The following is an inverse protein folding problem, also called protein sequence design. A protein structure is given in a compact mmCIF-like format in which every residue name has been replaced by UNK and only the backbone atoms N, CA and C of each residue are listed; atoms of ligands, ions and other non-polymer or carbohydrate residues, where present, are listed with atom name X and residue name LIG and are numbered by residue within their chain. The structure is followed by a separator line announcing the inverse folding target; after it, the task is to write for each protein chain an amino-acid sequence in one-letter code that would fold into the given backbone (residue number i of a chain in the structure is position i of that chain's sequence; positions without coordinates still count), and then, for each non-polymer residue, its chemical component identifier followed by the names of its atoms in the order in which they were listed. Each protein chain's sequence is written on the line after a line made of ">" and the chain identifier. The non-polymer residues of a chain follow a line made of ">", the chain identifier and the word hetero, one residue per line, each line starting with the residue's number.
data_IF_220872913825
#
_entry.id   IF_220872913825
#
_cell.length_a   1.000
_cell.length_b   1.000
_cell.length_c   1.000
_cell.angle_alpha   90.00
_cell.angle_beta   90.00
_cell.angle_gamma   90.00
#
_symmetry.space_group_name_H-M   'P 1'
#
loop_
_entity.id
_entity.type
_entity.pdbx_description
1 polymer ?
#
# COMPACT_ATOMS: atom_id res chain seq x y z
N UNK A 1 51.53 -33.06 18.14
CA UNK A 1 50.30 -32.21 18.99
C UNK A 1 49.69 -31.06 18.13
N UNK A 2 48.31 -30.93 17.96
CA UNK A 2 46.79 -29.83 17.74
C UNK A 2 47.85 -28.72 17.08
N UNK A 3 47.02 -28.76 16.12
CA UNK A 3 46.33 -27.42 15.82
C UNK A 3 45.31 -27.77 14.67
N UNK A 4 43.90 -27.53 15.47
CA UNK A 4 42.48 -27.89 14.75
C UNK A 4 42.15 -27.08 13.63
N UNK A 5 41.58 -26.82 12.68
CA UNK A 5 41.07 -26.37 11.99
C UNK A 5 39.95 -25.29 12.29
N UNK A 6 40.23 -24.15 11.81
CA UNK A 6 39.10 -23.08 12.49
C UNK A 6 38.05 -23.10 10.63
N UNK A 7 37.26 -23.70 10.53
CA UNK A 7 36.22 -23.20 9.64
C UNK A 7 35.50 -22.06 10.30
N UNK A 8 35.54 -21.03 9.50
CA UNK A 8 34.90 -19.90 9.28
C UNK A 8 33.71 -20.35 8.55
N UNK A 9 32.80 -20.91 9.12
CA UNK A 9 30.63 -20.57 8.59
C UNK A 9 30.69 -19.60 8.84
N UNK A 10 30.82 -18.98 7.38
CA UNK A 10 30.13 -17.74 6.93
C UNK A 10 28.17 -18.21 7.16
N UNK A 11 27.42 -17.86 8.25
CA UNK A 11 26.14 -18.08 8.03
C UNK A 11 26.01 -16.72 7.64
N UNK A 12 25.25 -17.33 5.59
CA UNK A 12 24.60 -16.05 5.27
C UNK A 12 23.27 -15.74 6.12
N UNK A 13 23.40 -13.95 6.27
CA UNK A 13 22.20 -13.44 6.62
C UNK A 13 21.38 -13.46 5.36
N UNK A 14 21.20 -14.37 4.94
CA UNK A 14 19.36 -14.29 3.47
C UNK A 14 18.59 -13.39 4.63
N UNK A 15 18.83 -12.01 4.05
CA UNK A 15 17.69 -11.02 4.52
C UNK A 15 16.67 -11.06 3.64
N UNK A 16 14.99 -12.22 4.10
CA UNK A 16 13.95 -12.12 3.35
C UNK A 16 13.90 -10.99 3.18
N UNK A 17 14.16 -10.56 1.80
CA UNK A 17 13.97 -9.52 1.59
C UNK A 17 12.11 -9.42 1.13
N UNK A 18 11.44 -9.42 2.50
CA UNK A 18 9.93 -8.95 2.22
C UNK A 18 9.94 -8.71 1.17
N UNK A 19 9.46 -8.29 -0.04
CA UNK A 19 8.94 -7.23 -1.04
C UNK A 19 8.43 -6.36 -0.04
N UNK A 20 8.70 -5.10 0.55
CA UNK A 20 8.14 -4.35 0.73
C UNK A 20 7.53 -3.25 -0.60
N UNK A 21 6.41 -3.13 -0.01
CA UNK A 21 5.30 -2.08 -0.56
C UNK A 21 5.98 -0.77 -1.28
N UNK A 22 6.44 -0.77 -2.30
CA UNK A 22 6.91 0.52 -2.73
C UNK A 22 5.92 2.08 -2.08
N UNK A 23 6.90 2.89 -1.62
CA UNK A 23 5.83 4.07 -1.01
C UNK A 23 5.63 4.73 -1.63
N UNK A 24 4.17 4.50 -1.89
CA UNK A 24 3.68 5.44 -2.63
C UNK A 24 2.70 6.32 -1.67
N UNK A 25 2.08 7.57 -2.34
CA UNK A 25 1.52 8.09 -2.13
C UNK A 25 0.19 8.02 -1.98
N UNK A 26 -1.17 7.95 -1.19
CA UNK A 26 -2.16 7.69 -1.29
C UNK A 26 -3.48 8.58 -1.35
N UNK A 27 -3.92 9.04 -1.86
CA UNK A 27 -4.91 10.08 -1.56
C UNK A 27 -6.61 9.33 -1.70
N UNK A 28 -7.32 9.58 -0.62
CA UNK A 28 -8.78 9.21 -0.47
C UNK A 28 -9.35 11.12 -0.29
N UNK A 29 -10.46 11.07 -1.56
CA UNK A 29 -11.38 12.05 -1.99
C UNK A 29 -12.79 11.71 -1.82
N UNK A 30 -13.60 11.87 -0.51
CA UNK A 30 -14.80 11.98 0.01
C UNK A 30 -15.92 12.35 -1.05
N UNK A 31 -17.15 12.02 -1.24
CA UNK A 31 -18.33 12.57 -1.61
C UNK A 31 -19.64 12.15 -0.84
N UNK A 32 -20.46 13.42 -1.21
CA UNK A 32 -21.80 12.99 -0.60
C UNK A 32 -22.55 12.74 -1.51
N UNK A 33 -24.29 12.20 -1.22
CA UNK A 33 -24.92 12.27 -2.02
C UNK A 33 -25.01 13.13 -3.14
N UNK A 34 -24.74 14.52 -2.89
CA UNK A 34 -25.13 14.84 -4.21
C UNK A 34 -23.80 15.44 -4.76
N UNK A 35 -22.78 14.59 -4.58
CA UNK A 35 -21.61 14.79 -5.20
C UNK A 35 -20.57 15.40 -5.06
N UNK A 36 -20.77 16.12 -4.02
CA UNK A 36 -19.76 17.38 -3.45
C UNK A 36 -18.40 16.58 -2.57
N UNK A 37 -17.29 17.13 -2.86
CA UNK A 37 -16.21 16.72 -1.82
C UNK A 37 -16.33 17.12 -0.49
N UNK A 38 -16.23 16.16 0.33
CA UNK A 38 -16.53 16.66 1.66
C UNK A 38 -14.99 17.17 2.56
N UNK A 39 -14.25 15.69 2.47
CA UNK A 39 -12.83 15.67 2.89
C UNK A 39 -11.84 15.03 1.95
N UNK A 40 -10.75 15.38 1.77
CA UNK A 40 -9.83 14.45 1.68
C UNK A 40 -8.31 14.04 2.86
N UNK A 41 -8.00 12.60 2.57
CA UNK A 41 -7.13 12.16 3.18
C UNK A 41 -5.81 11.74 2.49
N UNK A 42 -4.81 11.59 3.45
CA UNK A 42 -3.30 10.96 2.43
C UNK A 42 -2.71 9.96 3.67
N UNK A 43 -2.18 9.20 2.73
CA UNK A 43 -1.64 7.90 3.30
C UNK A 43 -0.67 7.08 2.21
N UNK A 44 0.73 6.71 2.78
CA UNK A 44 1.90 6.49 2.29
C UNK A 44 1.48 4.58 2.02
N UNK A 45 0.28 4.09 2.35
CA UNK A 45 0.13 2.76 2.00
C UNK A 45 -1.01 2.52 1.82
N UNK A 46 -1.17 0.88 1.37
CA UNK A 46 -2.26 0.46 0.74
C UNK A 46 -3.26 -0.09 1.77
N UNK A 47 -2.99 -0.29 2.86
CA UNK A 47 -3.32 -0.82 4.07
C UNK A 47 -3.59 0.39 5.19
N UNK A 48 -3.15 1.31 5.08
CA UNK A 48 -4.04 2.56 6.34
C UNK A 48 -5.09 3.13 5.46
N UNK A 49 -4.87 2.82 3.71
CA UNK A 49 -6.22 3.42 2.70
C UNK A 49 -7.27 2.56 3.30
N UNK A 50 -6.97 1.42 3.16
CA UNK A 50 -7.93 0.44 3.42
C UNK A 50 -8.76 1.01 4.73
N UNK A 51 -7.98 0.83 6.10
CA UNK A 51 -8.74 0.79 7.33
C UNK A 51 -9.05 2.90 7.34
N UNK A 52 -8.74 3.19 6.54
CA UNK A 52 -8.91 4.72 6.69
C UNK A 52 -10.94 5.16 5.59
N UNK A 53 -10.71 3.86 4.78
CA UNK A 53 -12.18 4.12 3.76
C UNK A 53 -13.23 2.83 4.51
N UNK A 54 -12.74 2.18 5.14
CA UNK A 54 -13.76 1.13 6.33
C UNK A 54 -14.46 2.10 7.68
N UNK A 55 -13.19 3.13 8.24
CA UNK A 55 -13.91 4.16 8.81
C UNK A 55 -14.81 4.77 8.30
N UNK A 56 -14.55 5.38 7.38
CA UNK A 56 -14.93 6.67 6.51
C UNK A 56 -16.59 5.88 6.15
N UNK A 57 -16.48 4.36 5.60
CA UNK A 57 -17.75 3.81 5.09
C UNK A 57 -18.39 3.02 6.23
N UNK A 58 -18.05 3.29 7.29
CA UNK A 58 -18.49 2.78 9.00
C UNK A 58 -19.94 3.36 9.16
N UNK A 59 -20.90 2.67 9.25
CA UNK A 59 -22.54 3.14 9.59
C UNK A 59 -22.65 3.60 11.11
N UNK A 60 -21.79 2.66 11.99
CA UNK A 60 -21.84 2.73 13.13
C UNK A 60 -21.02 4.23 14.08
N UNK A 61 -19.77 4.45 12.56
CA UNK A 61 -19.31 5.59 13.40
C UNK A 61 -19.72 7.21 12.40
N UNK A 62 -20.97 6.96 11.64
CA UNK A 62 -21.53 8.11 11.07
C UNK A 62 -21.43 9.42 12.09
N UNK A 63 -21.53 9.60 13.67
CA UNK A 63 -21.16 10.57 14.40
C UNK A 63 -20.11 11.25 14.48
N UNK A 64 -19.32 10.76 13.28
CA UNK A 64 -17.57 11.37 13.35
C UNK A 64 -17.71 12.21 12.42
N UNK A 65 -18.82 12.33 11.27
CA UNK A 65 -18.95 12.47 10.26
C UNK A 65 -19.80 13.49 9.69
N UNK A 66 -19.78 14.83 9.15
CA UNK A 66 -20.85 15.92 9.65
C UNK A 66 -21.98 15.38 8.54
N UNK A 67 -21.31 14.73 7.28
CA UNK A 67 -21.82 14.54 6.45
C UNK A 67 -21.48 13.09 6.16
N UNK A 68 -22.88 12.52 5.33
CA UNK A 68 -22.48 11.01 5.22
C UNK A 68 -22.00 10.88 3.83
N UNK A 69 -21.00 10.17 3.84
CA UNK A 69 -20.52 9.59 2.58
C UNK A 69 -20.72 8.75 2.00
N UNK A 70 -21.10 8.48 0.61
CA UNK A 70 -21.52 7.73 -0.53
C UNK A 70 -20.41 6.94 -1.29
N UNK A 71 -19.39 7.82 -1.46
CA UNK A 71 -18.18 7.02 -2.18
C UNK A 71 -16.80 7.82 -1.95
N UNK A 72 -16.19 7.52 -2.70
CA UNK A 72 -14.48 8.24 -2.23
C UNK A 72 -13.55 7.78 -2.69
N UNK A 73 -13.49 8.66 -3.80
CA UNK A 73 -12.11 8.68 -5.08
C UNK A 73 -10.51 8.28 -4.46
N UNK A 74 -10.45 7.50 -4.91
CA UNK A 74 -8.82 6.89 -4.27
C UNK A 74 -7.98 6.97 -5.66
N UNK A 75 -6.54 7.81 -5.29
CA UNK A 75 -6.21 7.86 -6.03
C UNK A 75 -4.37 7.46 -5.82
N UNK A 76 -3.67 6.71 -6.47
CA UNK A 76 -2.38 6.61 -6.14
C UNK A 76 -1.10 7.48 -7.05
N UNK A 77 -0.34 7.69 -6.28
CA UNK A 77 1.25 8.60 -7.10
C UNK A 77 1.99 8.37 -6.25
N UNK A 78 3.33 8.26 -7.64
CA UNK A 78 5.04 8.10 -7.10
C UNK A 78 4.48 9.13 -5.56
N UNK A 79 5.84 8.05 -4.73
CA UNK A 79 6.02 8.99 -3.30
C UNK A 79 6.77 10.23 -3.45
N UNK A 80 6.44 11.27 -3.57
CA UNK A 80 7.42 12.59 -3.18
C UNK A 80 8.36 12.78 -2.38
N UNK A 81 9.53 12.10 -1.69
CA UNK A 81 10.56 13.02 -0.74
C UNK A 81 9.92 14.46 -0.17
N UNK A 82 9.59 14.28 0.35
CA UNK A 82 9.69 16.25 1.31
C UNK A 82 8.31 16.93 0.37
N UNK A 83 7.65 17.10 -0.74
CA UNK A 83 6.90 17.65 -1.03
C UNK A 83 5.74 17.31 -1.16
N UNK A 84 4.45 18.00 -1.70
CA UNK A 84 3.09 17.49 -2.59
C UNK A 84 2.98 16.56 -3.67
N UNK A 85 2.57 15.77 -3.77
CA UNK A 85 2.38 15.04 -4.57
C UNK A 85 2.89 15.04 -5.94
N UNK A 86 4.41 15.17 -6.34
CA UNK A 86 4.12 15.75 -7.55
C UNK A 86 5.03 14.73 -8.81
N UNK A 87 3.28 14.37 -9.52
CA UNK A 87 3.39 13.30 -10.18
C UNK A 87 2.26 12.75 -11.18
N UNK A 88 2.08 12.35 -12.70
CA UNK A 88 0.82 11.70 -12.98
C UNK A 88 -0.12 10.74 -11.94
N UNK A 89 -1.17 10.41 -12.09
CA UNK A 89 -2.11 9.69 -11.20
C UNK A 89 -1.60 8.54 -11.05
N UNK A 90 -0.89 7.77 -11.17
CA UNK A 90 -0.59 6.03 -11.53
C UNK A 90 -1.52 4.98 -11.68
N UNK A 91 -2.68 5.17 -10.52
CA UNK A 91 -4.24 4.91 -10.42
C UNK A 91 -5.05 5.64 -9.96
N UNK A 92 -6.01 5.67 -10.53
CA UNK A 92 -7.57 5.60 -9.61
C UNK A 92 -8.29 4.92 -9.77
N UNK A 93 -9.31 5.48 -9.15
CA UNK A 93 -10.87 4.50 -8.99
C UNK A 93 -11.57 5.06 -7.72
N UNK A 94 -13.02 5.29 -8.12
CA UNK A 94 -14.03 5.27 -6.87
C UNK A 94 -14.37 4.49 -6.72
N UNK A 95 -14.90 4.45 -5.53
CA UNK A 95 -15.34 3.25 -4.55
C UNK A 95 -16.54 3.67 -4.15
N UNK A 96 -17.52 3.10 -4.11
CA UNK A 96 -18.81 3.16 -3.12
C UNK A 96 -18.46 2.42 -1.88
N UNK A 97 -19.20 3.26 -0.45
CA UNK A 97 -19.52 2.73 0.64
C UNK A 97 -19.79 1.14 0.80
N UNK A 98 -21.23 1.01 -0.23
CA UNK A 98 -21.75 -0.07 -0.61
C UNK A 98 -20.91 -1.50 -0.64
N UNK A 99 -19.79 -0.62 -1.76
CA UNK A 99 -18.77 -1.78 -2.28
C UNK A 99 -17.32 -2.08 -1.19
N UNK A 100 -17.26 -0.97 -0.18
CA UNK A 100 -16.51 -1.17 0.79
C UNK A 100 -16.97 -2.27 2.24
N UNK A 101 -18.22 -2.05 2.21
CA UNK A 101 -18.91 -2.70 3.12
C UNK A 101 -18.82 -4.20 2.47
N UNK A 102 -19.67 -4.64 1.59
CA UNK A 102 -19.83 -5.44 1.21
C UNK A 102 -18.76 -6.67 0.49
N UNK A 103 -17.83 -6.01 0.59
CA UNK A 103 -16.37 -6.83 -0.12
C UNK A 103 -15.09 -6.63 0.46
N UNK A 104 -14.74 -6.62 1.74
CA UNK A 104 -13.35 -6.80 2.17
C UNK A 104 -12.26 -7.07 1.73
N UNK A 105 -12.24 -7.21 0.02
CA UNK A 105 -10.75 -6.64 -1.12
C UNK A 105 -11.41 -5.68 -1.96
N UNK A 106 -12.52 -4.77 -2.03
CA UNK A 106 -12.65 -3.83 -2.98
C UNK A 106 -11.28 -2.61 -3.14
N UNK A 107 -10.51 -2.20 -2.30
CA UNK A 107 -9.70 -1.52 -2.63
C UNK A 107 -9.00 -1.74 -3.41
N UNK A 108 -8.46 -3.21 -2.86
CA UNK A 108 -7.44 -4.30 -3.96
C UNK A 108 -8.31 -4.75 -5.34
N UNK A 109 -9.32 -4.67 -5.56
CA UNK A 109 -9.58 -5.25 -6.26
C UNK A 109 -9.74 -3.79 -7.64
N UNK A 110 -10.11 -3.08 -7.41
CA UNK A 110 -10.09 -1.69 -7.54
C UNK A 110 -8.87 -0.95 -7.94
N UNK A 111 -7.45 -0.97 -6.91
CA UNK A 111 -6.37 -0.82 -7.29
C UNK A 111 -5.61 -1.43 -6.73
N UNK A 112 -5.13 -3.06 -7.60
CA UNK A 112 -4.17 -3.10 -6.84
C UNK A 112 -2.81 -3.41 -6.25
N UNK A 113 -2.42 -3.44 -4.85
CA UNK A 113 -0.82 -3.51 -4.67
C UNK A 113 0.12 -3.49 -5.46
N UNK A 114 1.24 -2.10 -6.35
CA UNK A 114 2.15 -2.60 -7.34
C UNK A 114 2.99 -3.72 -5.93
N UNK A 115 3.00 -4.91 -6.38
CA UNK A 115 4.01 -5.70 -5.93
C UNK A 115 5.69 -5.41 -6.71
N UNK A 116 6.76 -5.27 -5.95
CA UNK A 116 8.13 -5.46 -6.32
C UNK A 116 8.43 -6.87 -6.82
N UNK A 117 8.52 -6.99 -7.83
CA UNK A 117 8.85 -8.56 -8.16
C UNK A 117 10.04 -8.97 -7.31
N UNK A 118 9.86 -10.34 -7.26
CA UNK A 118 11.31 -11.00 -6.38
C UNK A 118 12.43 -10.71 -6.98
N UNK A 119 13.40 -10.60 -5.93
CA UNK A 119 14.60 -9.87 -6.92
C UNK A 119 15.04 -11.43 -7.41
N UNK A 120 15.36 -11.54 -8.87
CA UNK A 120 16.22 -12.43 -8.84
C UNK A 120 17.50 -12.72 -8.40
N UNK A 121 17.39 -13.94 -7.74
CA UNK A 121 18.82 -14.62 -7.43
C UNK A 121 19.82 -14.92 -8.59
N UNK A 122 20.81 -14.04 -7.96
CA UNK A 122 22.06 -14.33 -8.93
C UNK A 122 22.46 -15.26 -8.47
N UNK A 123 22.33 -16.87 -9.34
CA UNK A 123 23.00 -17.65 -9.55
C UNK A 123 24.65 -17.45 -9.44
N UNK A 124 25.37 -17.12 -8.10
CA UNK A 124 26.67 -16.99 -8.62
C UNK A 124 26.90 -18.62 -8.65
N UNK A 125 27.22 -18.53 -10.36
CA UNK A 125 28.17 -20.16 -10.76
C UNK A 125 29.68 -19.97 -10.14
N UNK A 126 30.19 -20.77 -9.08
CA UNK A 126 31.37 -20.91 -8.76
C UNK A 126 32.11 -21.31 -9.75
N UNK A 127 32.94 -20.57 -10.63
CA UNK A 127 33.77 -21.50 -10.93
C UNK A 127 35.14 -21.51 -10.26
N UNK A 128 34.86 -22.61 -9.80
CA UNK A 128 36.73 -23.04 -9.39
C UNK A 128 36.95 -24.03 -10.31
N UNK A 129 38.27 -23.55 -11.27
CA UNK A 129 38.68 -24.52 -11.88
C UNK A 129 40.31 -25.11 -11.10
#
# INVERSE_FOLDING_TARGET
>A
MKSFLAFALIAGSACLAHASEPVLHWSITTFDSQGQQINTFRHSSHSMTWMQLRLICDPTRASHFPVETVSALVEVRPFANGGPPTGRVLRSAEITCDEIRSDSKALTKRIPVPRTPPAKTQEIVNFWN
#
